data_IF_562829910799
#
_entry.id   IF_562829910799
#
_cell.length_a   1.000
_cell.length_b   1.000
_cell.length_c   1.000
_cell.angle_alpha   90.00
_cell.angle_beta   90.00
_cell.angle_gamma   90.00
#
_symmetry.space_group_name_H-M   'P 1'
#
loop_
_entity.id
_entity.type
_entity.pdbx_description
1 polymer ?
#
# COMPACT_ATOMS: atom_id res chain seq x y z
N UNK A 1 -28.51 -34.70 -1.07
CA UNK A 1 -28.05 -33.67 -1.36
C UNK A 1 -26.88 -33.19 -0.87
N UNK A 2 -26.57 -33.35 0.72
CA UNK A 2 -25.24 -32.65 1.31
C UNK A 2 -23.75 -32.75 0.51
N UNK A 3 -23.46 -34.06 0.05
CA UNK A 3 -22.51 -33.99 -0.71
C UNK A 3 -21.90 -33.20 -1.76
N UNK A 4 -23.05 -32.98 -2.52
CA UNK A 4 -22.18 -32.44 -3.67
C UNK A 4 -22.27 -30.41 -3.50
N UNK A 5 -22.79 -30.02 -2.33
CA UNK A 5 -22.27 -28.24 -1.76
C UNK A 5 -21.38 -28.47 -1.04
N UNK A 6 -20.73 -29.69 0.03
CA UNK A 6 -19.58 -29.66 0.72
C UNK A 6 -17.99 -30.22 0.09
N UNK A 7 -18.29 -30.34 -1.23
CA UNK A 7 -17.19 -30.57 -2.43
C UNK A 7 -17.11 -29.05 -2.65
N UNK A 8 -17.63 -28.58 -3.10
CA UNK A 8 -18.47 -27.24 -3.86
C UNK A 8 -17.74 -26.16 -3.00
N UNK A 9 -18.02 -26.50 -1.84
CA UNK A 9 -17.29 -25.64 -0.82
C UNK A 9 -15.67 -25.90 -0.41
N UNK A 10 -15.68 -26.98 -0.52
CA UNK A 10 -13.99 -27.65 -0.33
C UNK A 10 -12.96 -26.78 -1.95
N UNK A 11 -13.88 -27.10 -2.47
CA UNK A 11 -13.00 -26.46 -4.14
C UNK A 11 -12.76 -25.05 -4.35
N UNK A 12 -14.04 -24.04 -3.89
CA UNK A 12 -13.98 -22.74 -3.18
C UNK A 12 -13.17 -22.22 -2.36
N UNK A 13 -12.76 -23.16 -1.43
CA UNK A 13 -11.91 -23.05 -0.41
C UNK A 13 -10.50 -22.91 -0.78
N UNK A 14 -9.36 -24.10 -1.42
CA UNK A 14 -8.58 -24.70 -1.64
C UNK A 14 -8.30 -23.58 -2.93
N UNK A 15 -9.13 -22.82 -3.81
CA UNK A 15 -9.08 -22.52 -4.99
C UNK A 15 -8.43 -20.86 -4.48
N UNK A 16 -9.63 -20.32 -3.30
CA UNK A 16 -9.12 -19.05 -2.53
C UNK A 16 -7.53 -19.19 -1.93
N UNK A 17 -7.44 -20.51 -1.45
CA UNK A 17 -5.64 -20.08 -0.71
C UNK A 17 -4.86 -20.37 -1.89
N UNK A 18 -5.34 -20.61 -3.52
CA UNK A 18 -4.21 -21.00 -4.02
C UNK A 18 -3.60 -19.62 -4.88
N UNK A 19 -4.87 -18.96 -4.89
CA UNK A 19 -4.86 -17.80 -5.97
C UNK A 19 -3.70 -16.79 -4.54
N UNK A 20 -4.02 -16.79 -3.77
CA UNK A 20 -3.31 -16.20 -2.39
C UNK A 20 -1.82 -16.33 -2.58
N UNK A 21 -1.58 -17.23 -2.42
CA UNK A 21 -0.31 -17.60 -2.69
C UNK A 21 0.40 -17.51 -3.86
N UNK A 22 -0.18 -17.40 -4.53
CA UNK A 22 0.61 -17.27 -6.11
C UNK A 22 1.21 -15.42 -6.09
N UNK A 23 -0.29 -14.78 -5.70
CA UNK A 23 0.35 -13.44 -5.35
C UNK A 23 0.96 -13.26 -4.39
N UNK A 24 0.82 -13.49 -3.19
CA UNK A 24 2.57 -13.59 -1.99
C UNK A 24 3.79 -14.05 -2.37
N UNK A 25 3.88 -14.98 -3.40
CA UNK A 25 4.66 -15.45 -3.96
C UNK A 25 5.24 -14.76 -5.11
N UNK A 26 4.53 -13.98 -6.07
CA UNK A 26 5.05 -13.22 -6.83
C UNK A 26 5.28 -11.67 -6.07
N UNK A 27 4.82 -11.52 -5.34
CA UNK A 27 5.44 -9.35 -4.83
C UNK A 27 6.67 -10.14 -4.07
N UNK A 28 7.11 -11.57 -3.53
CA UNK A 28 8.16 -11.51 -2.83
C UNK A 28 9.49 -11.77 -4.12
N UNK A 29 8.53 -12.54 -4.85
CA UNK A 29 9.61 -12.48 -6.30
C UNK A 29 10.20 -10.78 -6.43
N UNK A 30 9.00 -10.18 -6.82
CA UNK A 30 9.16 -8.53 -7.57
C UNK A 30 9.40 -7.66 -7.30
N UNK A 31 9.26 -7.69 -5.68
CA UNK A 31 9.08 -6.34 -4.77
C UNK A 31 11.17 -5.79 -4.56
N UNK A 32 11.74 -5.17 -5.30
CA UNK A 32 12.66 -4.85 -5.59
C UNK A 32 12.57 -3.34 -5.11
N UNK A 33 13.67 -2.82 -4.71
CA UNK A 33 14.82 -3.55 -3.73
C UNK A 33 13.91 -4.21 -2.53
N UNK A 34 14.44 -4.99 -1.89
CA UNK A 34 13.99 -6.42 -1.21
C UNK A 34 13.16 -5.87 0.17
N UNK A 35 13.17 -4.37 0.57
CA UNK A 35 12.49 -3.91 1.92
C UNK A 35 11.73 -3.10 1.44
N UNK A 36 10.61 -3.08 0.09
CA UNK A 36 9.72 -3.04 -0.34
C UNK A 36 8.22 -4.12 -0.33
N UNK A 37 9.08 -5.35 -0.06
CA UNK A 37 8.14 -6.66 0.42
C UNK A 37 7.32 -6.11 1.35
N UNK A 38 7.99 -5.93 2.64
CA UNK A 38 7.57 -5.77 4.14
C UNK A 38 6.04 -4.50 4.15
N UNK A 39 5.98 -3.64 2.91
CA UNK A 39 5.04 -2.90 2.70
C UNK A 39 3.38 -3.40 2.43
N UNK A 40 3.18 -4.61 1.85
CA UNK A 40 2.12 -4.91 1.11
C UNK A 40 1.67 -5.60 2.49
N UNK A 41 2.36 -6.49 3.11
CA UNK A 41 1.47 -7.45 4.23
C UNK A 41 1.17 -5.99 5.42
N UNK A 42 2.01 -5.42 5.73
CA UNK A 42 1.47 -4.64 6.53
C UNK A 42 0.42 -3.30 5.97
N UNK A 43 -0.10 -3.13 5.19
CA UNK A 43 -0.88 -2.48 4.70
C UNK A 43 -1.97 -3.20 4.63
N UNK A 44 -2.40 -4.74 4.10
CA UNK A 44 -3.38 -5.57 4.16
C UNK A 44 -4.05 -5.63 6.12
N UNK A 45 -3.20 -5.82 6.51
CA UNK A 45 -3.21 -5.62 8.15
C UNK A 45 -3.61 -4.56 8.50
N UNK A 46 -3.04 -3.63 8.50
CA UNK A 46 -3.90 -2.39 8.85
C UNK A 46 -5.11 -2.11 8.63
N UNK A 47 -5.60 -2.48 6.64
CA UNK A 47 -6.75 -2.29 6.35
C UNK A 47 -7.97 -3.37 6.69
N UNK A 48 -7.21 -4.83 7.36
CA UNK A 48 -8.20 -5.48 8.10
C UNK A 48 -8.50 -4.89 9.71
N UNK A 49 -7.35 -4.39 10.17
CA UNK A 49 -8.05 -3.29 11.29
C UNK A 49 -8.20 -2.42 11.75
N UNK A 50 -8.44 -1.40 10.38
CA UNK A 50 -9.53 -0.39 9.97
C UNK A 50 -10.67 -0.60 10.19
N UNK A 51 -10.83 -1.41 9.09
CA UNK A 51 -12.16 -2.19 8.14
C UNK A 51 -13.08 -3.48 9.61
N UNK A 52 -12.18 -3.35 11.22
CA UNK A 52 -12.96 -4.80 11.97
C UNK A 52 -14.42 -4.07 12.14
N UNK A 53 -15.12 -4.98 11.87
CA UNK A 53 -16.72 -4.94 11.80
C UNK A 53 -17.05 -4.32 11.09
N UNK A 54 -16.99 -3.57 10.30
CA UNK A 54 -16.94 -2.94 9.00
C UNK A 54 -17.50 -4.52 7.80
N UNK A 55 -18.41 -4.29 6.83
CA UNK A 55 -18.43 -5.40 5.64
C UNK A 55 -18.03 -4.82 4.75
N UNK A 56 -17.21 -5.80 4.45
CA UNK A 56 -16.51 -5.66 3.25
C UNK A 56 -15.90 -7.24 2.44
N UNK A 57 -15.32 -7.42 1.48
CA UNK A 57 -14.99 -8.25 0.13
C UNK A 57 -13.16 -8.31 0.61
N UNK A 58 -13.34 -9.45 1.66
CA UNK A 58 -11.40 -9.93 2.08
C UNK A 58 -10.55 -10.25 0.81
N UNK A 59 -11.42 -10.79 -0.24
CA UNK A 59 -10.71 -10.88 -1.50
C UNK A 59 -10.42 -10.02 -2.25
N UNK A 60 -11.17 -9.80 -1.89
CA UNK A 60 -10.96 -7.97 -3.12
C UNK A 60 -10.27 -6.99 -2.24
N UNK A 61 -10.25 -6.77 -1.12
CA UNK A 61 -9.43 -6.08 0.17
C UNK A 61 -7.78 -6.68 0.43
N UNK A 62 -7.84 -7.73 -0.13
CA UNK A 62 -6.23 -8.55 -0.18
C UNK A 62 -5.68 -8.58 -1.25
N UNK A 63 -6.54 -8.44 -2.61
CA UNK A 63 -5.36 -8.52 -3.72
C UNK A 63 -4.85 -6.69 -4.20
N UNK A 64 -6.24 -6.17 -3.68
CA UNK A 64 -5.95 -4.73 -3.64
C UNK A 64 -5.00 -4.34 -3.11
N UNK A 65 -4.45 -4.57 -1.76
CA UNK A 65 -3.73 -4.40 -0.91
C UNK A 65 -2.65 -5.04 -1.08
N UNK A 66 -2.43 -6.29 -1.64
CA UNK A 66 -1.07 -6.97 -2.42
C UNK A 66 -0.75 -6.21 -3.51
N UNK A 67 -1.18 -5.92 -4.33
CA UNK A 67 -1.26 -5.87 -5.72
C UNK A 67 -1.07 -3.91 -6.40
N UNK A 68 -1.29 -3.09 -4.96
CA UNK A 68 -2.07 -1.95 -5.97
C UNK A 68 -0.22 -1.21 -5.70
N UNK A 69 0.93 -1.57 -5.59
CA UNK A 69 2.11 -0.34 -5.47
C UNK A 69 2.92 -1.37 -6.45
N UNK A 70 2.42 -2.52 -7.31
CA UNK A 70 3.31 -3.50 -8.85
C UNK A 70 3.92 -2.57 -9.49
N UNK A 71 3.94 -1.60 -9.81
CA UNK A 71 4.56 -0.54 -10.83
C UNK A 71 5.34 0.26 -9.98
N UNK A 72 5.49 0.30 -8.89
CA UNK A 72 6.62 1.12 -8.57
C UNK A 72 8.18 -0.19 -8.26
N UNK A 73 8.00 -1.11 -8.44
CA UNK A 73 8.80 -1.96 -8.35
C UNK A 73 10.22 -1.53 -9.69
N UNK A 74 11.43 -2.00 -8.93
CA UNK A 74 12.52 -2.05 -10.10
C UNK A 74 12.17 -2.40 -11.35
N UNK A 75 11.82 -3.30 -11.48
CA UNK A 75 11.48 -4.00 -12.95
C UNK A 75 10.13 -3.45 -13.61
N UNK A 76 9.43 -2.78 -12.93
CA UNK A 76 7.79 -2.90 -13.83
C UNK A 76 8.08 -0.80 -13.90
N UNK A 77 8.57 -0.29 -13.62
CA UNK A 77 8.87 1.14 -13.54
C UNK A 77 10.04 1.70 -14.80
N UNK A 78 9.92 2.77 -15.03
CA UNK A 78 11.20 3.05 -16.11
C UNK A 78 12.63 3.36 -15.03
N UNK A 79 13.88 3.11 -15.57
CA UNK A 79 14.94 2.99 -15.13
C UNK A 79 15.75 4.53 -15.50
N UNK A 80 15.10 5.58 -16.73
CA UNK A 80 15.49 6.68 -16.93
C UNK A 80 14.93 7.53 -16.08
N UNK A 81 15.82 8.49 -15.35
CA UNK A 81 15.22 9.31 -14.43
C UNK A 81 14.16 10.23 -15.00
N UNK A 82 14.32 11.00 -15.71
CA UNK A 82 13.10 12.08 -16.65
C UNK A 82 11.24 11.39 -16.67
N UNK A 83 12.30 9.61 -17.20
CA UNK A 83 9.92 8.93 -17.27
C UNK A 83 10.38 8.71 -15.91
N UNK A 84 11.40 8.43 -15.11
CA UNK A 84 10.54 8.22 -13.31
C UNK A 84 9.47 9.33 -13.19
N UNK A 85 10.27 10.40 -12.95
CA UNK A 85 10.22 11.54 -12.42
C UNK A 85 8.55 11.97 -12.59
N UNK A 86 8.07 11.40 -14.28
CA UNK A 86 6.38 10.89 -14.25
C UNK A 86 6.05 9.76 -13.93
N UNK A 87 6.42 9.50 -13.69
CA UNK A 87 5.65 7.82 -13.90
C UNK A 87 4.73 7.72 -13.00
N UNK A 88 3.18 7.44 -13.24
CA UNK A 88 1.90 7.20 -13.35
C UNK A 88 2.07 5.63 -13.15
N UNK A 89 2.70 4.78 -11.44
CA UNK A 89 2.45 3.41 -12.33
C UNK A 89 0.97 2.62 -11.80
N UNK A 90 -0.13 3.60 -11.60
CA UNK A 90 -1.55 3.14 -11.44
C UNK A 90 -2.03 2.58 -12.39
N UNK A 91 -2.27 3.02 -13.80
CA UNK A 91 -2.56 2.02 -14.94
C UNK A 91 -2.20 0.83 -15.10
N UNK A 92 -0.58 1.12 -15.07
CA UNK A 92 0.30 -0.17 -15.04
C UNK A 92 -0.07 -1.02 -14.00
N UNK A 93 -0.35 -0.62 -13.07
CA UNK A 93 -0.47 -1.55 -11.54
C UNK A 93 -1.76 -2.64 -11.99
N UNK A 94 -2.93 -1.51 -12.66
CA UNK A 94 -3.96 -1.96 -12.80
C UNK A 94 -4.10 -2.86 -13.68
N UNK A 95 -3.53 -3.20 -14.82
CA UNK A 95 -3.52 -4.20 -15.85
C UNK A 95 -2.94 -4.91 -15.94
N UNK A 96 -2.03 -4.78 -15.01
CA UNK A 96 -0.67 -6.22 -14.09
C UNK A 96 -1.76 -6.87 -13.63
N UNK A 97 -2.29 -6.45 -12.12
CA UNK A 97 -3.20 -6.88 -11.82
C UNK A 97 -4.68 -7.77 -12.30
N UNK A 98 -5.17 -7.27 -13.09
CA UNK A 98 -6.18 -7.89 -14.18
C UNK A 98 -5.44 -9.26 -14.42
N UNK A 99 -4.50 -9.03 -15.41
CA UNK A 99 -3.51 -10.19 -16.23
C UNK A 99 -3.42 -11.48 -14.59
N UNK A 100 -2.52 -11.04 -13.62
CA UNK A 100 -2.21 -12.13 -12.91
C UNK A 100 -2.84 -12.37 -12.31
N UNK A 101 -4.42 -11.62 -11.53
CA UNK A 101 -5.30 -12.81 -10.98
C UNK A 101 -6.69 -13.41 -11.88
N UNK A 102 -6.55 -12.88 -13.02
CA UNK A 102 -7.12 -14.18 -13.62
C UNK A 102 -6.61 -15.44 -14.22
N UNK A 103 -5.25 -15.04 -14.66
CA UNK A 103 -4.19 -16.23 -14.38
C UNK A 103 -3.94 -17.30 -13.28
N UNK A 104 -4.18 -16.79 -12.24
CA UNK A 104 -4.32 -17.38 -10.93
C UNK A 104 -5.60 -18.06 -10.03
N UNK A 105 -6.50 -17.52 -10.93
CA UNK A 105 -7.85 -18.26 -10.45
C UNK A 105 -8.55 -17.22 -9.62
N UNK A 106 -8.47 -16.21 -9.65
CA UNK A 106 -9.43 -15.14 -8.54
C UNK A 106 -10.81 -14.82 -9.51
N UNK A 107 -11.67 -14.59 -8.55
CA UNK A 107 -12.89 -14.66 -9.24
C UNK A 107 -13.11 -13.27 -9.98
N UNK A 108 -13.52 -13.79 -11.44
CA UNK A 108 -13.59 -12.83 -12.54
C UNK A 108 -14.46 -11.67 -12.17
N UNK A 109 -15.69 -12.01 -11.55
CA UNK A 109 -16.81 -10.88 -11.35
C UNK A 109 -16.12 -9.88 -9.79
N UNK A 110 -14.93 -10.24 -9.36
CA UNK A 110 -14.67 -9.32 -8.28
C UNK A 110 -13.31 -8.37 -9.25
N UNK A 111 -12.87 -8.68 -10.50
CA UNK A 111 -11.67 -8.23 -11.03
C UNK A 111 -11.80 -6.43 -11.13
N UNK A 112 -13.14 -5.99 -11.51
CA UNK A 112 -13.11 -4.35 -11.40
C UNK A 112 -13.50 -4.07 -9.92
N UNK A 113 -13.72 -4.48 -8.59
CA UNK A 113 -13.48 -4.17 -7.65
C UNK A 113 -12.09 -3.96 -7.31
N UNK A 114 -11.34 -4.85 -7.41
CA UNK A 114 -10.03 -4.79 -7.36
C UNK A 114 -9.09 -3.36 -8.30
N UNK A 115 -9.62 -3.37 -9.38
CA UNK A 115 -8.98 -2.46 -10.09
C UNK A 115 -9.33 -0.92 -9.80
N UNK A 116 -10.82 -0.62 -9.29
CA UNK A 116 -11.36 0.00 -8.53
C UNK A 116 -10.70 0.78 -7.59
N UNK A 117 -10.34 -0.60 -6.29
CA UNK A 117 -9.58 -0.01 -5.49
C UNK A 117 -7.90 0.09 -5.74
N UNK A 118 -7.29 -0.34 -6.65
CA UNK A 118 -6.03 -0.26 -7.13
C UNK A 118 -5.91 1.38 -7.54
N UNK A 119 -7.26 1.58 -8.35
CA UNK A 119 -7.12 2.96 -8.89
C UNK A 119 -7.72 4.16 -7.68
N UNK A 120 -8.09 4.40 -7.18
CA UNK A 120 -8.19 5.06 -5.95
C UNK A 120 -7.50 5.02 -4.57
N UNK A 121 -6.65 4.41 -4.31
CA UNK A 121 -5.44 4.16 -3.22
C UNK A 121 -4.87 5.10 -2.70
N UNK A 122 -4.66 6.30 -3.83
CA UNK A 122 -3.75 7.13 -3.49
C UNK A 122 -4.93 8.30 -2.67
N UNK A 123 -3.63 9.46 -1.88
CA UNK A 123 -4.15 9.92 -0.68
C UNK A 123 -5.30 11.37 -1.67
N UNK A 124 -4.94 11.90 -2.43
CA UNK A 124 -5.50 12.51 -3.50
C UNK A 124 -7.07 11.67 -4.36
N UNK A 125 -7.06 10.33 -3.89
CA UNK A 125 -8.17 9.84 -4.64
C UNK A 125 -9.64 9.85 -4.07
N UNK A 126 -10.76 10.16 -4.32
CA UNK A 126 -11.75 9.02 -3.92
C UNK A 126 -12.10 7.95 -4.25
N UNK A 127 -11.98 7.37 -2.77
CA UNK A 127 -12.64 6.30 -2.98
C UNK A 127 -14.22 5.49 -3.00
N UNK A 128 -14.71 4.99 -3.62
CA UNK A 128 -16.09 4.64 -4.37
C UNK A 128 -16.83 3.29 -3.29
N UNK A 129 -15.77 2.60 -3.42
CA UNK A 129 -16.19 1.02 -2.05
C UNK A 129 -15.32 0.95 -0.83
N UNK A 130 -15.81 -0.05 -0.39
CA UNK A 130 -15.38 -0.23 1.22
C UNK A 130 -13.98 -0.25 1.28
N UNK A 131 -13.76 -1.87 0.09
CA UNK A 131 -12.32 -2.23 0.23
C UNK A 131 -11.37 -1.11 -0.61
N UNK A 132 -11.59 -0.01 -1.29
CA UNK A 132 -10.87 1.24 -1.57
C UNK A 132 -10.93 2.26 -0.75
N UNK A 133 -11.72 2.44 0.01
CA UNK A 133 -11.72 3.28 1.48
C UNK A 133 -10.44 2.71 2.62
N UNK A 134 -10.70 1.71 2.67
CA UNK A 134 -9.94 0.20 3.48
C UNK A 134 -8.60 0.74 3.26
N UNK A 135 -8.24 0.41 2.07
CA UNK A 135 -6.74 0.47 1.08
C UNK A 135 -6.25 1.73 1.33
N UNK A 136 -6.84 2.83 1.08
CA UNK A 136 -6.50 4.12 1.11
C UNK A 136 -5.89 4.76 2.24
N UNK A 137 -6.99 4.55 3.37
CA UNK A 137 -6.84 4.78 4.93
C UNK A 137 -5.65 4.19 5.17
N UNK A 138 -5.33 3.00 4.98
CA UNK A 138 -4.33 1.82 5.49
C UNK A 138 -2.71 2.12 4.97
N UNK A 139 -3.03 2.60 3.35
CA UNK A 139 -1.64 3.12 2.79
C UNK A 139 -1.27 4.32 3.42
N UNK A 140 -2.29 5.68 3.88
CA UNK A 140 -2.25 6.83 4.33
C UNK A 140 -1.48 6.86 5.52
N UNK A 141 -1.62 5.43 6.55
CA UNK A 141 -1.13 4.82 8.01
C UNK A 141 0.16 4.94 7.58
N UNK A 142 0.48 4.07 6.53
CA UNK A 142 1.74 3.48 6.67
C UNK A 142 2.86 4.68 6.31
N UNK A 143 2.46 5.75 5.60
CA UNK A 143 3.57 6.57 5.16
C UNK A 143 3.59 7.66 6.73
N UNK A 144 3.06 7.67 7.82
CA UNK A 144 2.49 7.94 8.62
C UNK A 144 3.41 7.12 10.07
N UNK A 145 4.17 7.72 10.89
CA UNK A 145 4.67 7.05 12.23
C UNK A 145 6.18 6.42 11.48
N UNK A 146 6.90 5.91 12.89
CA UNK A 146 7.80 4.70 12.89
C UNK A 146 8.24 4.31 11.42
N UNK A 147 7.46 3.31 10.73
CA UNK A 147 7.45 2.89 9.79
C UNK A 147 7.67 4.14 8.52
N UNK A 148 6.64 4.80 8.65
CA UNK A 148 6.74 6.02 7.46
C UNK A 148 7.98 6.56 7.21
N UNK A 149 8.66 7.05 8.70
CA UNK A 149 10.42 7.76 8.78
C UNK A 149 11.06 6.75 8.28
N UNK A 150 11.19 5.82 8.52
CA UNK A 150 11.94 4.77 8.08
C UNK A 150 11.93 4.00 6.55
N UNK A 151 11.11 3.98 6.12
CA UNK A 151 10.70 4.04 4.85
C UNK A 151 11.40 5.52 3.78
N UNK A 152 10.57 6.34 4.40
CA UNK A 152 11.05 7.48 3.51
C UNK A 152 13.23 7.92 3.63
N UNK A 153 13.34 7.57 4.88
CA UNK A 153 14.71 7.65 4.85
C UNK A 153 16.08 6.90 4.33
N UNK A 154 15.22 5.50 4.15
CA UNK A 154 15.58 4.31 3.88
C UNK A 154 16.11 4.75 1.69
N UNK A 155 15.12 5.69 1.41
CA UNK A 155 15.53 6.14 -0.14
C UNK A 155 16.50 7.26 -0.85
N UNK A 156 17.05 7.41 0.81
CA UNK A 156 18.15 8.62 0.82
C UNK A 156 19.40 7.73 -0.48
N UNK A 157 20.08 8.66 -1.37
CA UNK A 157 21.22 7.76 -2.64
C UNK A 157 20.18 6.52 -3.26
N UNK A 158 19.23 6.12 -2.69
CA UNK A 158 18.72 5.06 -3.46
C UNK A 158 17.38 5.53 -4.71
N UNK A 159 16.94 6.65 -4.59
CA UNK A 159 15.89 7.58 -5.75
C UNK A 159 16.19 8.51 -5.28
N UNK A 160 16.48 8.97 -6.87
CA UNK A 160 17.12 10.11 -7.60
C UNK A 160 15.92 11.60 -6.73
N UNK A 161 14.84 11.35 -6.38
CA UNK A 161 13.98 12.61 -5.57
C UNK A 161 14.73 12.12 -3.87
N UNK A 162 15.72 11.80 -3.74
CA UNK A 162 15.78 11.87 -2.49
C UNK A 162 17.41 11.70 -2.31
N UNK A 163 18.23 13.22 -3.03
CA UNK A 163 19.76 12.95 -2.86
C UNK A 163 20.73 13.01 -1.54
N UNK A 164 19.83 13.43 -0.59
CA UNK A 164 20.82 13.91 0.52
C UNK A 164 19.22 13.72 1.65
N UNK A 165 19.86 13.34 2.56
CA UNK A 165 19.15 13.66 4.37
C UNK A 165 18.30 15.05 4.06
N UNK A 166 18.58 15.69 4.46
CA UNK A 166 17.75 16.83 4.17
C UNK A 166 16.34 16.86 3.09
N UNK A 167 16.75 16.23 2.21
CA UNK A 167 15.39 16.17 1.30
C UNK A 167 14.41 15.72 1.82
N UNK A 168 15.01 14.39 2.99
CA UNK A 168 13.33 13.73 3.56
C UNK A 168 12.74 14.66 4.40
N UNK A 169 13.00 15.69 5.05
CA UNK A 169 12.56 16.46 5.82
C UNK A 169 10.92 16.96 5.35
N UNK A 170 11.62 17.89 4.42
CA UNK A 170 10.38 18.03 3.90
C UNK A 170 8.91 17.59 3.46
N UNK A 171 9.63 15.96 2.86
CA UNK A 171 8.29 14.66 2.45
C UNK A 171 7.54 14.68 3.73
N UNK A 172 8.63 14.37 5.02
CA UNK A 172 7.99 13.71 6.30
C UNK A 172 7.45 15.06 6.84
N UNK A 173 7.18 16.44 6.75
CA UNK A 173 6.82 17.53 7.37
C UNK A 173 5.49 17.09 6.47
N UNK A 174 5.28 17.56 5.15
CA UNK A 174 4.34 17.51 4.78
C UNK A 174 3.50 16.40 4.63
N UNK A 175 4.11 14.75 5.02
CA UNK A 175 3.17 13.73 5.11
C UNK A 175 2.32 13.80 6.50
N UNK A 176 2.63 14.75 7.92
CA UNK A 176 2.53 14.70 9.13
C UNK A 176 1.26 16.25 8.80
N UNK A 177 1.73 17.17 8.00
CA UNK A 177 0.19 18.28 7.84
C UNK A 177 -0.60 17.74 7.24
N UNK A 178 -0.79 17.20 6.47
CA UNK A 178 -1.37 16.72 5.17
C UNK A 178 -1.96 15.23 5.19
N UNK A 179 -1.76 14.68 6.22
CA UNK A 179 -2.35 12.97 5.50
C UNK A 179 -3.26 12.76 6.59
N UNK A 180 -2.98 13.01 8.19
CA UNK A 180 -3.95 12.93 8.97
C UNK A 180 -5.31 13.48 8.48
N UNK A 181 -5.46 14.67 7.97
CA UNK A 181 -6.71 14.95 7.35
C UNK A 181 -7.39 14.52 6.11
N UNK A 182 -6.92 13.41 5.78
CA UNK A 182 -6.93 12.56 4.41
C UNK A 182 -7.93 11.38 4.65
N UNK A 183 -7.62 11.17 5.95
CA UNK A 183 -8.57 9.93 6.66
C UNK A 183 -9.51 9.95 6.81
N UNK A 184 -10.21 8.74 6.27
CA UNK A 184 -11.58 8.99 6.05
C UNK A 184 -12.63 8.21 7.49
N UNK A 185 -11.60 6.94 7.12
CA UNK A 185 -12.66 6.54 8.53
C UNK A 185 -12.59 6.57 10.10
N UNK A 186 -13.64 6.78 10.92
CA UNK A 186 -12.90 6.74 12.37
C UNK A 186 -11.94 5.82 12.69
N UNK A 187 -11.96 5.02 12.54
CA UNK A 187 -10.72 3.50 13.13
C UNK A 187 -9.23 4.31 12.75
N UNK A 188 -9.86 4.75 11.51
CA UNK A 188 -8.25 5.20 10.92
C UNK A 188 -7.89 6.67 11.77
N UNK A 189 -8.65 7.23 11.58
CA UNK A 189 -8.15 8.59 12.57
C UNK A 189 -7.54 8.61 14.31
N UNK A 190 -8.20 7.33 14.46
CA UNK A 190 -7.82 6.58 15.96
C UNK A 190 -6.38 5.97 15.86
N UNK A 191 -6.26 4.89 14.73
CA UNK A 191 -4.78 4.28 14.50
C UNK A 191 -3.52 5.78 14.43
N UNK A 192 -3.85 7.07 13.99
CA UNK A 192 -3.12 8.32 13.14
C UNK A 192 -2.81 8.91 14.96
N UNK A 193 -3.57 8.92 15.39
CA UNK A 193 -2.55 9.70 16.91
C UNK A 193 -1.45 9.06 17.23
N UNK A 194 -1.25 8.09 17.70
CA UNK A 194 0.11 7.60 18.03
C UNK A 194 0.98 7.63 17.00
N UNK A 195 0.56 7.72 15.69
CA UNK A 195 1.48 7.61 14.50
C UNK A 195 2.53 9.69 14.55
N UNK A 196 1.13 9.97 14.28
CA UNK A 196 1.13 11.48 14.71
C UNK A 196 2.35 11.84 15.24
N UNK A 197 1.92 11.51 16.52
CA UNK A 197 2.74 11.98 17.92
C UNK A 197 4.12 11.99 17.61
N UNK A 198 4.66 10.35 17.00
CA UNK A 198 5.67 9.65 16.87
C UNK A 198 6.70 10.76 15.63
N UNK A 199 5.68 10.78 14.53
CA UNK A 199 6.58 11.31 13.35
C UNK A 199 6.83 12.98 13.73
N UNK A 200 5.92 13.79 14.46
CA UNK A 200 6.56 15.10 15.08
C UNK A 200 6.69 15.11 15.86
N UNK A 201 7.37 14.17 17.05
CA UNK A 201 8.74 14.07 18.05
C UNK A 201 9.56 13.87 17.64
N UNK A 202 9.64 13.30 16.32
CA UNK A 202 10.71 12.68 15.67
C UNK A 202 11.73 13.77 15.01
N UNK A 203 10.31 14.17 14.44
CA UNK A 203 10.99 15.58 13.13
C UNK A 203 11.59 16.67 14.04
N UNK A 204 11.06 16.88 15.09
CA UNK A 204 11.50 18.25 16.34
C UNK A 204 13.19 17.86 16.67
N UNK A 205 13.18 16.05 16.89
CA UNK A 205 14.45 15.73 17.62
C UNK A 205 15.40 16.16 16.80
N UNK A 206 15.17 15.51 15.17
CA UNK A 206 16.16 15.76 14.26
C UNK A 206 16.60 16.81 14.00
N UNK A 207 15.85 17.76 13.65
CA UNK A 207 16.16 19.28 13.42
C UNK A 207 17.02 19.94 14.72
N UNK A 208 16.48 19.20 15.64
CA UNK A 208 17.47 20.26 17.33
C UNK A 208 18.62 19.47 17.38
N UNK A 209 18.69 18.16 17.25
CA UNK A 209 19.88 17.23 16.83
C UNK A 209 20.87 17.68 15.88
N UNK A 210 20.27 18.17 14.58
CA UNK A 210 21.27 18.20 13.23
C UNK A 210 21.52 20.00 13.26
N UNK A 211 20.65 20.62 13.75
CA UNK A 211 21.20 21.91 13.37
C UNK A 211 20.65 22.27 11.85
N UNK A 212 21.78 23.16 11.35
CA UNK A 212 21.41 23.28 9.26
C UNK A 212 22.62 22.32 9.20
N UNK A 213 23.12 21.64 10.11
CA UNK A 213 24.25 20.50 9.33
C UNK A 213 24.11 19.24 8.86
N UNK A 214 22.31 19.07 8.75
CA UNK A 214 22.26 17.93 7.83
C UNK A 214 21.81 17.91 6.57
N UNK A 215 22.72 17.36 5.61
CA UNK A 215 23.24 16.95 4.57
C UNK A 215 22.12 15.84 3.41
#
# INVERSE_FOLDING_TARGET
MGSVAALKHNETQMNSTRWRESVISYIRAEAQPADKFGHQPRVYALACRIGAGMYYDDDVLFAAAWMHDVGVFVHHRPSEPELLARWNHVPYTVSRARQLLAKWGFPTDKLEAVAEAIESHQSHNVPKGMESLLLRDADILEQLGAVGAARTIVKVGRDTRYPTFSSVIPVLRKALDELPYKLQTESARLLAGPRVQFLNSFLTALEDESGDLLL
#
